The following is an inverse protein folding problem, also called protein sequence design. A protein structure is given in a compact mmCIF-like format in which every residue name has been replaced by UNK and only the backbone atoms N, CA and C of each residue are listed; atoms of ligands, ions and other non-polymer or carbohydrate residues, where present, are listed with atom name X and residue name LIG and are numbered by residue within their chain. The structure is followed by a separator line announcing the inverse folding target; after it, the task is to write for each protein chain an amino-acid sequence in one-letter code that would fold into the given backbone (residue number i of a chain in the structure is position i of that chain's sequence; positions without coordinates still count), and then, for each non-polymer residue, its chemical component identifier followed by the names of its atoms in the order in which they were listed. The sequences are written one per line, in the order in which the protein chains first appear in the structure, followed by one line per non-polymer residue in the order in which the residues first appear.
data_IF_722797675600
#
_entry.id   IF_722797675600
#
_cell.length_a   1.000
_cell.length_b   1.000
_cell.length_c   1.000
_cell.angle_alpha   90.00
_cell.angle_beta   90.00
_cell.angle_gamma   90.00
#
_symmetry.space_group_name_H-M   'P 1'
#
loop_
_entity.id
_entity.type
_entity.pdbx_description
1 polymer ?
#
# COMPACT_ATOMS: atom_id res chain seq x y z
N UNK A 1 -2.26 -11.55 -13.34
CA UNK A 1 -3.15 -10.69 -12.94
C UNK A 1 -3.97 -11.03 -12.54
N UNK A 2 -4.70 -11.06 -11.28
CA UNK A 2 -6.18 -11.80 -10.64
C UNK A 2 -7.31 -11.53 -11.84
N UNK A 3 -7.58 -13.19 -12.48
CA UNK A 3 -8.84 -12.97 -13.65
C UNK A 3 -9.91 -13.41 -13.23
N UNK A 4 -10.52 -13.09 -11.68
CA UNK A 4 -11.84 -13.71 -10.91
C UNK A 4 -11.81 -12.36 -9.73
N UNK A 5 -13.13 -11.67 -9.62
CA UNK A 5 -13.18 -11.25 -8.53
C UNK A 5 -13.27 -11.95 -7.19
N UNK A 6 -12.42 -11.15 -5.73
CA UNK A 6 -12.42 -11.55 -4.53
C UNK A 6 -13.05 -9.91 -3.59
N UNK A 7 -12.97 -10.61 -2.36
CA UNK A 7 -13.82 -10.04 -1.16
C UNK A 7 -12.53 -10.36 -0.56
N UNK A 8 -11.56 -9.24 0.58
CA UNK A 8 -10.82 -10.12 1.31
C UNK A 8 -11.16 -8.80 2.64
N UNK A 9 -10.72 -9.19 3.66
CA UNK A 9 -10.53 -8.05 4.66
C UNK A 9 -8.64 -8.00 4.84
N UNK A 10 -8.15 -6.92 4.22
CA UNK A 10 -6.72 -6.41 3.91
C UNK A 10 -6.21 -6.81 5.34
N UNK A 11 -6.41 -6.43 6.79
CA UNK A 11 -5.85 -6.88 7.56
C UNK A 11 -5.89 -8.04 7.76
N UNK A 12 -6.03 -8.94 6.60
CA UNK A 12 -5.95 -10.85 7.46
C UNK A 12 -5.27 -10.83 5.96
N UNK A 13 -4.60 -10.26 5.08
CA UNK A 13 -3.78 -10.58 4.44
C UNK A 13 -1.70 -10.77 5.12
N UNK A 14 -1.46 -11.38 4.27
CA UNK A 14 0.19 -11.82 4.44
C UNK A 14 0.69 -9.87 4.31
N UNK A 15 1.63 -10.33 5.38
CA UNK A 15 2.28 -8.99 5.23
C UNK A 15 3.73 -8.95 5.64
N UNK A 16 4.82 -8.37 4.64
CA UNK A 16 5.85 -8.00 4.50
C UNK A 16 6.17 -7.11 5.86
N UNK A 17 7.27 -7.67 6.39
CA UNK A 17 8.64 -6.34 7.32
C UNK A 17 9.33 -5.71 6.55
N UNK A 18 9.16 -4.79 6.82
CA UNK A 18 10.25 -3.59 6.43
C UNK A 18 10.79 -2.79 7.46
N UNK A 19 12.01 -2.14 6.89
CA UNK A 19 12.90 -1.38 7.71
C UNK A 19 12.80 -2.08 9.37
N UNK A 20 13.26 -3.37 9.53
CA UNK A 20 13.31 -3.86 10.80
C UNK A 20 12.19 -3.88 12.09
N UNK A 21 11.06 -4.46 11.13
CA UNK A 21 9.36 -3.92 12.03
C UNK A 21 8.89 -2.56 12.02
N UNK A 22 9.81 -1.83 11.52
CA UNK A 22 9.41 -0.70 12.01
C UNK A 22 8.33 -0.39 10.93
N UNK A 23 7.69 -0.87 9.79
CA UNK A 23 6.89 -1.05 9.21
C UNK A 23 6.07 -2.06 8.52
N UNK A 24 4.59 -2.52 8.59
CA UNK A 24 4.67 -3.98 7.74
C UNK A 24 3.89 -3.65 6.27
N UNK A 25 3.80 -4.24 5.46
CA UNK A 25 3.23 -4.06 3.97
C UNK A 25 2.59 -5.30 3.65
N UNK A 26 1.62 -5.20 2.84
CA UNK A 26 1.03 -5.61 1.59
C UNK A 26 0.18 -5.50 0.29
N UNK A 27 0.09 -6.02 -0.58
CA UNK A 27 -0.36 -5.19 -1.84
C UNK A 27 -1.75 -6.16 -2.64
N UNK A 28 -2.20 -5.07 -2.65
CA UNK A 28 -3.34 -5.63 -3.75
C UNK A 28 -2.96 -5.31 -5.38
N UNK A 29 -3.00 -6.24 -6.32
CA UNK A 29 -2.81 -5.57 -7.63
C UNK A 29 -3.54 -6.35 -8.86
N UNK A 30 -3.75 -4.83 -9.70
CA UNK A 30 -4.97 -4.42 -10.91
C UNK A 30 -4.33 -4.46 -12.24
N UNK A 31 -5.09 -4.82 -13.24
CA UNK A 31 -4.53 -4.96 -14.52
C UNK A 31 -3.57 -3.39 -14.89
N UNK A 32 -4.09 -1.92 -14.43
CA UNK A 32 -3.66 -1.10 -14.67
C UNK A 32 -2.81 -0.55 -12.79
N UNK A 33 -2.78 -0.94 -12.19
CA UNK A 33 -2.41 -0.32 -10.60
C UNK A 33 -2.13 -1.31 -9.67
N UNK A 34 -1.76 -0.80 -9.00
CA UNK A 34 -1.10 -1.91 -7.76
C UNK A 34 -1.55 -0.83 -6.72
N UNK A 35 -2.47 -1.29 -5.35
CA UNK A 35 -2.29 -0.68 -3.97
C UNK A 35 -1.69 -1.49 -2.70
N UNK A 36 -0.90 -0.57 -2.34
CA UNK A 36 0.13 -1.49 -1.66
C UNK A 36 -0.53 -0.85 0.14
N UNK A 37 -0.72 -1.39 1.30
CA UNK A 37 -1.65 -0.92 2.32
C UNK A 37 -0.23 -0.81 2.79
N UNK A 38 0.17 0.00 3.56
CA UNK A 38 1.59 -0.05 4.87
C UNK A 38 0.41 0.85 6.02
N UNK A 39 1.39 0.14 7.12
CA UNK A 39 1.31 -0.20 8.23
C UNK A 39 2.60 0.56 9.28
N UNK A 40 2.68 1.99 9.53
CA UNK A 40 3.64 2.13 10.36
C UNK A 40 3.60 2.05 12.01
N UNK A 41 4.76 1.84 12.61
CA UNK A 41 4.97 1.78 14.29
C UNK A 41 5.11 3.12 14.65
N UNK A 42 4.71 3.53 15.93
CA UNK A 42 4.78 4.64 17.05
C UNK A 42 6.21 3.95 17.17
N UNK A 43 7.38 5.36 17.31
CA UNK A 43 8.84 5.21 17.92
C UNK A 43 9.66 4.75 17.29
N UNK A 44 9.54 3.56 15.70
CA UNK A 44 10.42 3.36 15.00
C UNK A 44 11.31 4.86 14.34
N UNK A 45 11.95 4.43 13.35
CA UNK A 45 12.45 5.55 12.75
C UNK A 45 11.40 5.45 11.37
N UNK A 46 11.34 6.79 10.78
CA UNK A 46 10.75 6.84 9.62
C UNK A 46 10.30 6.04 8.70
N UNK A 47 8.79 5.48 8.01
CA UNK A 47 8.34 5.00 7.37
C UNK A 47 9.26 4.48 6.14
N UNK A 48 10.25 5.69 5.58
CA UNK A 48 10.87 5.61 4.81
C UNK A 48 12.53 6.25 5.03
N UNK A 49 12.79 6.19 6.33
CA UNK A 49 13.81 6.90 7.08
C UNK A 49 14.14 8.32 7.67
N UNK A 50 14.74 8.57 8.74
CA UNK A 50 14.48 9.91 9.53
C UNK A 50 14.78 11.23 8.40
N UNK A 51 14.45 12.33 8.92
CA UNK A 51 14.53 13.89 8.21
C UNK A 51 15.74 13.96 7.40
N UNK A 52 15.97 14.62 6.60
CA UNK A 52 16.82 14.82 5.61
C UNK A 52 18.08 15.68 6.58
N UNK A 53 18.36 16.14 7.75
CA UNK A 53 19.19 16.48 8.62
C UNK A 53 20.08 15.38 9.41
N UNK A 54 19.13 14.43 8.93
CA UNK A 54 19.79 12.86 9.57
C UNK A 54 20.26 12.03 8.75
N UNK A 55 20.92 12.57 7.30
CA UNK A 55 21.66 11.66 6.65
C UNK A 55 21.29 10.64 6.09
N UNK A 56 19.92 10.04 5.99
CA UNK A 56 19.60 9.20 4.77
C UNK A 56 19.11 9.51 3.90
N UNK A 57 19.00 8.70 2.94
CA UNK A 57 18.31 8.83 1.31
C UNK A 57 16.75 8.67 1.04
N UNK A 58 16.06 9.86 0.55
CA UNK A 58 14.75 9.67 0.36
C UNK A 58 14.51 8.71 -0.95
N UNK A 59 13.32 8.34 -0.44
CA UNK A 59 12.77 7.52 -1.60
C UNK A 59 12.53 8.42 -3.24
N UNK A 60 13.04 7.34 -3.91
CA UNK A 60 13.31 8.27 -5.53
C UNK A 60 12.53 7.16 -6.42
N UNK A 61 11.85 7.76 -7.50
CA UNK A 61 11.17 6.55 -8.36
C UNK A 61 10.21 6.76 -9.68
N UNK A 62 10.86 6.21 -10.89
CA UNK A 62 10.32 7.15 -12.12
C UNK A 62 8.72 6.87 -11.91
N UNK A 63 7.82 6.87 -11.22
CA UNK A 63 6.44 6.40 -10.77
C UNK A 63 5.72 7.18 -9.88
N UNK A 64 4.38 8.09 -10.29
CA UNK A 64 3.59 8.82 -9.61
C UNK A 64 2.95 7.67 -8.47
N UNK A 65 3.26 7.98 -7.00
CA UNK A 65 2.25 7.79 -6.09
C UNK A 65 1.21 8.47 -5.65
N UNK A 66 0.49 8.49 -5.40
CA UNK A 66 -0.80 8.49 -4.13
C UNK A 66 -0.67 8.09 -2.58
N UNK A 67 -1.10 8.42 -1.47
CA UNK A 67 -0.98 8.26 -0.56
C UNK A 67 -2.39 8.73 0.58
N UNK A 68 -3.88 8.03 0.30
CA UNK A 68 -4.37 7.92 1.31
C UNK A 68 -4.20 7.59 2.73
N UNK A 69 -4.25 8.19 3.76
CA UNK A 69 -4.36 8.29 5.02
C UNK A 69 -5.77 7.82 5.69
N UNK A 70 -6.18 5.92 6.04
CA UNK A 70 -7.06 5.70 6.82
C UNK A 70 -6.83 6.02 8.60
N UNK A 71 -5.63 5.83 8.99
CA UNK A 71 -5.74 5.86 10.73
C UNK A 71 -4.15 6.40 10.45
N UNK A 72 -3.95 6.98 11.97
CA UNK A 72 -2.30 7.71 12.65
C UNK A 72 -2.36 8.90 11.55
N UNK A 73 -1.28 9.30 12.04
CA UNK A 73 -0.45 10.34 11.85
C UNK A 73 1.12 10.64 11.29
N UNK A 74 1.03 11.18 9.97
CA UNK A 74 2.48 11.11 9.48
C UNK A 74 2.73 12.69 9.06
N UNK A 75 3.97 12.61 9.32
CA UNK A 75 4.50 13.90 8.79
C UNK A 75 5.13 13.50 7.68
N UNK A 76 5.56 13.87 6.08
CA UNK A 76 5.47 13.90 4.55
C UNK A 76 6.56 15.06 4.12
N UNK A 77 7.83 14.73 4.13
CA UNK A 77 8.82 15.98 3.55
C UNK A 77 8.50 15.37 1.97
N UNK A 78 8.20 16.09 1.03
CA UNK A 78 8.14 16.16 -0.59
C UNK A 78 9.29 17.30 -1.27
N UNK A 79 10.24 17.25 -1.71
CA UNK A 79 11.01 17.56 -2.39
C UNK A 79 12.39 18.24 -1.28
N UNK A 80 12.64 19.23 -1.43
CA UNK A 80 13.95 19.82 -0.41
C UNK A 80 13.63 20.16 1.01
N UNK A 81 11.88 20.80 0.94
CA UNK A 81 11.82 21.55 1.84
C UNK A 81 10.59 21.72 2.64
N UNK A 82 9.56 21.17 1.23
CA UNK A 82 7.63 20.95 1.71
C UNK A 82 7.49 19.99 2.74
N UNK A 83 7.14 20.38 4.10
CA UNK A 83 7.32 18.94 4.94
C UNK A 83 5.57 19.33 5.81
N UNK A 84 4.56 18.38 5.74
CA UNK A 84 3.09 17.94 5.92
C UNK A 84 2.61 17.53 7.04
N UNK A 85 2.19 18.10 8.04
CA UNK A 85 1.64 16.63 8.65
C UNK A 85 0.49 16.63 8.05
N UNK A 86 0.30 14.66 7.62
CA UNK A 86 -0.83 14.06 6.78
C UNK A 86 -1.69 13.20 8.12
N UNK A 87 -3.06 13.29 8.37
CA UNK A 87 -3.92 12.44 9.03
C UNK A 87 -4.83 11.61 8.29
N UNK A 88 -5.86 11.32 8.77
CA UNK A 88 -6.68 10.47 8.55
C UNK A 88 -7.74 11.23 7.01
N UNK A 89 -8.02 10.92 6.03
CA UNK A 89 -8.79 11.22 5.11
C UNK A 89 -7.82 12.42 4.39
N UNK A 90 -6.80 12.64 4.66
CA UNK A 90 -5.61 13.52 3.77
C UNK A 90 -5.41 12.76 2.57
N UNK A 91 -4.93 13.23 1.16
CA UNK A 91 -4.33 12.64 0.18
C UNK A 91 -3.21 13.02 -0.20
N UNK A 92 -2.24 12.26 -0.35
CA UNK A 92 -1.04 13.08 -0.75
C UNK A 92 -0.71 12.51 -2.01
N UNK A 93 0.08 13.45 -3.30
CA UNK A 93 0.10 13.22 -4.49
C UNK A 93 1.68 13.94 -4.51
N UNK A 94 2.28 12.54 -5.25
CA UNK A 94 3.92 12.48 -5.41
C UNK A 94 4.26 11.98 -6.86
N UNK A 95 4.44 13.40 -7.63
CA UNK A 95 4.91 12.96 -8.63
C UNK A 95 6.11 12.62 -9.23
N UNK A 96 6.30 11.66 -10.45
CA UNK A 96 7.52 10.58 -10.76
C UNK A 96 9.22 11.32 -10.30
N UNK A 97 9.80 11.21 -9.83
CA UNK A 97 11.15 11.10 -9.22
C UNK A 97 11.38 12.47 -8.13
N UNK A 98 10.19 12.85 -7.43
CA UNK A 98 9.61 14.06 -6.26
C UNK A 98 10.39 12.84 -4.97
N UNK A 99 11.72 13.34 -4.59
CA UNK A 99 12.07 12.90 -3.38
C UNK A 99 10.99 13.16 -2.60
N UNK A 100 11.02 12.06 -1.37
CA UNK A 100 9.87 12.16 -0.63
C UNK A 100 10.45 11.19 0.85
N UNK A 101 10.02 11.54 1.52
CA UNK A 101 10.16 11.10 3.08
C UNK A 101 8.61 10.73 3.95
N UNK A 102 8.55 9.94 4.74
CA UNK A 102 7.00 9.76 5.48
C UNK A 102 7.67 9.19 6.61
N UNK A 103 7.04 10.04 8.04
CA UNK A 103 7.15 9.38 9.60
C UNK A 103 6.28 9.38 9.64
N UNK A 104 5.87 8.05 10.91
CA UNK A 104 4.91 8.48 11.82
C UNK A 104 5.00 9.28 13.15
N UNK A 105 4.36 10.56 13.37
CA UNK A 105 4.10 11.21 14.51
C UNK A 105 2.76 10.92 15.12
N UNK A 106 3.25 10.72 16.17
CA UNK A 106 2.38 10.36 17.96
C UNK A 106 2.53 8.94 18.62
N UNK A 107 1.42 8.32 18.59
CA UNK A 107 1.71 7.44 19.18
C UNK A 107 0.90 6.00 18.77
N UNK A 108 -0.22 6.27 17.74
CA UNK A 108 -1.05 5.51 16.98
C UNK A 108 -0.22 4.77 15.95
N UNK A 109 -0.74 3.83 15.44
CA UNK A 109 -0.42 3.20 13.89
C UNK A 109 -1.29 4.01 12.99
N UNK A 110 0.31 4.19 11.95
CA UNK A 110 -0.54 4.95 11.13
C UNK A 110 -0.84 3.59 10.03
N UNK A 111 -2.06 4.11 9.46
CA UNK A 111 -2.27 3.16 8.48
C UNK A 111 -2.69 3.78 6.94
N UNK A 112 -2.13 3.20 6.01
CA UNK A 112 -2.45 4.05 4.35
C UNK A 112 -2.04 3.21 3.31
N UNK A 113 -2.87 3.75 2.26
CA UNK A 113 -2.89 3.19 1.23
C UNK A 113 -2.47 4.01 -0.28
N UNK A 114 -1.11 3.13 -0.09
CA UNK A 114 -0.29 3.57 -1.34
C UNK A 114 -0.66 3.09 -2.86
N UNK A 115 -0.92 4.25 -3.58
CA UNK A 115 -1.85 3.82 -5.31
C UNK A 115 -0.31 4.08 -6.08
N UNK A 116 -0.45 3.20 -6.84
CA UNK A 116 0.59 3.10 -8.23
C UNK A 116 -0.29 2.69 -9.14
N UNK A 117 0.42 3.73 -10.20
CA UNK A 117 -0.60 3.34 -12.23
C UNK A 117 0.47 4.10 -13.24
N UNK A 118 1.13 3.08 -13.94
CA UNK A 118 0.83 1.49 -13.78
C UNK A 118 2.07 1.15 -12.67
N UNK A 119 1.37 -0.35 -12.99
CA UNK A 119 1.59 -1.57 -11.90
C UNK A 119 3.38 -1.25 -11.43
N UNK A 120 3.80 -1.18 -10.13
CA UNK A 120 5.04 -1.67 -9.69
C UNK A 120 5.44 -2.98 -9.90
N UNK A 121 6.29 -3.37 -10.72
CA UNK A 121 6.58 -4.59 -10.91
C UNK A 121 7.09 -4.91 -9.81
N UNK A 122 8.07 -4.46 -9.59
CA UNK A 122 9.43 -4.20 -8.13
C UNK A 122 8.58 -4.67 -6.52
N UNK A 123 7.09 -4.57 -6.81
CA UNK A 123 5.97 -4.93 -5.63
C UNK A 123 5.02 -6.06 -5.81
N UNK A 124 5.10 -6.17 -6.90
CA UNK A 124 4.13 -7.17 -7.56
C UNK A 124 4.37 -9.00 -6.10
N UNK A 125 5.44 -8.66 -5.53
CA UNK A 125 6.12 -10.08 -4.76
C UNK A 125 5.01 -10.24 -3.45
N UNK A 126 4.90 -8.80 -3.35
CA UNK A 126 3.66 -8.40 -2.12
C UNK A 126 2.49 -9.11 -2.14
N UNK A 127 1.94 -9.25 -3.51
CA UNK A 127 0.50 -9.51 -4.01
C UNK A 127 0.72 -10.76 -4.75
N UNK A 128 1.49 -12.29 -4.39
CA UNK A 128 1.94 -13.15 -4.60
C UNK A 128 0.75 -13.83 -3.84
N UNK A 129 0.19 -14.05 -2.99
CA UNK A 129 -1.20 -14.61 -2.63
C UNK A 129 -2.13 -14.03 -3.41
N UNK A 130 -2.79 -13.54 -4.18
CA UNK A 130 -3.30 -13.20 -5.11
C UNK A 130 -3.40 -13.88 -6.41
N UNK A 131 -2.22 -14.21 -7.02
CA UNK A 131 -1.59 -14.71 -7.70
C UNK A 131 -1.68 -16.51 -7.51
N UNK A 132 -1.46 -16.66 -6.59
CA UNK A 132 -1.54 -18.18 -6.17
C UNK A 132 -3.17 -18.51 -5.74
N UNK A 133 -4.06 -17.39 -5.31
CA UNK A 133 -5.77 -18.13 -5.85
C UNK A 133 -5.57 -18.46 -6.97
N UNK A 134 -5.33 -18.07 -7.92
CA UNK A 134 -5.80 -18.96 -9.26
C UNK A 134 -5.89 -20.35 -8.84
N UNK A 135 -4.92 -21.34 -8.53
CA UNK A 135 -5.03 -22.53 -7.84
C UNK A 135 -6.32 -23.19 -7.33
N UNK A 136 -6.46 -22.78 -5.76
CA UNK A 136 -7.59 -23.07 -4.75
C UNK A 136 -8.72 -22.26 -4.61
N UNK A 137 -9.12 -21.58 -5.69
CA UNK A 137 -10.59 -21.20 -6.35
C UNK A 137 -11.74 -22.36 -5.90
N UNK A 138 -12.65 -22.07 -5.13
CA UNK A 138 -13.45 -22.45 -5.55
C UNK A 138 -14.30 -22.95 -6.79
N UNK A 139 -14.66 -23.53 -7.29
CA UNK A 139 -15.38 -23.51 -8.69
C UNK A 139 -16.65 -23.42 -8.66
N UNK A 140 -17.56 -22.22 -9.47
CA UNK A 140 -18.74 -21.64 -9.54
C UNK A 140 -19.54 -22.68 -9.49
N UNK A 141 -20.38 -22.96 -8.21
CA UNK A 141 -21.47 -23.66 -8.42
C UNK A 141 -22.40 -23.97 -9.85
N UNK A 142 -22.89 -25.28 -10.26
CA UNK A 142 -23.25 -24.91 -12.03
C UNK A 142 -24.46 -24.54 -11.54
N UNK A 143 -24.70 -23.21 -12.31
CA UNK A 143 -26.07 -22.56 -12.41
C UNK A 143 -27.14 -23.44 -12.19
N UNK A 144 -27.91 -23.21 -11.60
CA UNK A 144 -29.16 -24.19 -11.48
C UNK A 144 -29.96 -23.67 -12.73
N UNK A 145 -30.23 -24.95 -13.81
CA UNK A 145 -31.11 -24.73 -14.99
C UNK A 145 -32.58 -23.98 -14.34
N UNK A 146 -33.03 -23.28 -14.67
CA UNK A 146 -34.29 -22.60 -14.57
C UNK A 146 -35.50 -23.62 -14.35
N UNK A 147 -36.03 -24.24 -13.34
CA UNK A 147 -36.93 -24.78 -13.45
C UNK A 147 -38.21 -24.77 -14.70
N UNK A 148 -38.75 -25.32 -15.41
CA UNK A 148 -39.45 -26.05 -16.42
C UNK A 148 -40.71 -24.79 -15.54
N UNK A 149 -41.71 -23.90 -16.20
CA UNK A 149 -42.54 -23.40 -15.84
C UNK A 149 -43.64 -24.43 -16.20
N UNK A 150 -44.23 -25.15 -14.68
CA UNK A 150 -45.54 -25.94 -15.14
C UNK A 150 -47.19 -25.30 -15.84
#
# INVERSE_FOLDING_TARGET
MPTKPYVVNVHELPRESRAGGVMEETAVVMDGALLKFSWGYPGGPSMSGHRPSDGMKPDVHPFDQAILMISGTVEVTLGEDDTYTVGPGHIVYIPANVPHIGRVIGEETAFGVDIFAPVREDYKYMAAHQLSREEDAPQPSPAQEPEPAA
#
